data_IF_753256026735
#
_entry.id   IF_753256026735
#
_cell.length_a   1.000
_cell.length_b   1.000
_cell.length_c   1.000
_cell.angle_alpha   90.00
_cell.angle_beta   90.00
_cell.angle_gamma   90.00
#
_symmetry.space_group_name_H-M   'P 1'
#
loop_
_entity.id
_entity.type
_entity.pdbx_description
1 polymer ?
#
# COMPACT_ATOMS: atom_id res chain seq x y z
N UNK A 1 -1.51 24.21 -25.59
CA UNK A 1 -2.24 24.42 -24.47
C UNK A 1 -1.38 24.12 -23.02
N UNK A 2 -1.12 24.60 -22.22
CA UNK A 2 -0.20 23.97 -21.31
C UNK A 2 -1.74 23.57 -20.27
N UNK A 3 -1.37 21.77 -19.34
CA UNK A 3 -1.62 21.84 -18.53
C UNK A 3 -1.51 21.82 -17.20
N UNK A 4 -3.04 22.29 -16.61
CA UNK A 4 -2.34 22.97 -15.07
C UNK A 4 -1.96 21.76 -14.49
N UNK A 5 -1.10 22.12 -13.16
CA UNK A 5 -0.65 21.63 -12.46
C UNK A 5 -0.84 20.49 -11.63
N UNK A 6 -2.37 20.89 -11.48
CA UNK A 6 -2.85 19.74 -10.93
C UNK A 6 -3.68 18.50 -11.86
N UNK A 7 -3.90 18.97 -13.19
CA UNK A 7 -4.03 18.27 -14.47
C UNK A 7 -3.17 17.25 -14.73
N UNK A 8 -1.71 17.69 -14.95
CA UNK A 8 -0.54 16.78 -14.59
C UNK A 8 -0.06 16.11 -13.32
N UNK A 9 -0.45 16.27 -12.35
CA UNK A 9 -0.27 15.57 -10.88
C UNK A 9 -1.63 14.39 -11.42
N UNK A 10 -2.84 14.69 -11.57
CA UNK A 10 -3.80 13.44 -11.43
C UNK A 10 -3.46 12.61 -12.60
N UNK A 11 -2.25 13.38 -13.98
CA UNK A 11 -2.13 12.49 -14.88
C UNK A 11 -1.17 11.44 -14.72
N UNK A 12 -0.38 11.94 -14.04
CA UNK A 12 0.55 10.72 -13.11
C UNK A 12 0.38 9.88 -12.34
N UNK A 13 -0.59 10.72 -11.37
CA UNK A 13 -1.36 9.09 -10.78
C UNK A 13 -1.80 8.46 -11.75
N UNK A 14 -2.86 8.35 -12.42
CA UNK A 14 -3.68 7.65 -13.42
C UNK A 14 -2.73 7.28 -14.12
N UNK A 15 -1.41 7.62 -14.49
CA UNK A 15 -0.35 6.55 -15.05
C UNK A 15 0.26 5.28 -14.45
N UNK A 16 0.65 5.77 -13.20
CA UNK A 16 1.19 5.31 -12.21
C UNK A 16 -0.05 4.00 -11.88
N UNK A 17 -0.76 4.47 -11.29
CA UNK A 17 -2.22 3.37 -10.80
C UNK A 17 -2.38 2.24 -12.26
N UNK A 18 -2.50 2.58 -13.36
CA UNK A 18 -2.69 1.72 -14.41
C UNK A 18 -1.73 1.10 -14.81
N UNK A 19 -0.52 1.61 -14.35
CA UNK A 19 0.66 0.67 -14.69
C UNK A 19 0.39 -0.20 -13.49
N UNK A 20 0.49 -0.23 -12.39
CA UNK A 20 0.68 -0.89 -11.10
C UNK A 20 -0.39 -1.92 -11.26
N UNK A 21 -1.86 -1.94 -11.75
CA UNK A 21 -2.75 -2.47 -11.63
C UNK A 21 -2.47 -3.30 -13.08
N UNK A 22 -1.91 -2.79 -14.27
CA UNK A 22 -1.19 -4.23 -15.03
C UNK A 22 -0.73 -5.23 -14.66
N UNK A 23 0.75 -4.86 -14.00
CA UNK A 23 1.92 -5.36 -13.63
C UNK A 23 1.15 -6.44 -12.54
N UNK A 24 0.35 -6.03 -11.69
CA UNK A 24 -0.82 -6.97 -10.51
C UNK A 24 -1.28 -8.03 -10.87
N UNK A 25 -1.81 -7.80 -12.69
CA UNK A 25 -2.86 -8.51 -13.00
C UNK A 25 -2.04 -9.67 -13.87
N UNK A 26 -0.75 -8.97 -14.79
CA UNK A 26 0.58 -9.69 -15.06
C UNK A 26 0.98 -10.90 -14.43
N UNK A 27 0.83 -10.78 -12.83
CA UNK A 27 1.77 -11.09 -11.60
C UNK A 27 0.79 -12.89 -11.51
N UNK A 28 1.47 -13.74 -11.09
CA UNK A 28 1.17 -15.00 -10.63
C UNK A 28 1.04 -14.62 -8.60
N UNK A 29 0.41 -15.60 -8.13
CA UNK A 29 0.29 -15.31 -7.14
C UNK A 29 1.65 -15.47 -6.13
N UNK A 30 2.48 -16.46 -6.52
CA UNK A 30 3.64 -16.73 -6.23
C UNK A 30 4.53 -15.26 -6.42
N UNK A 31 4.47 -15.19 -7.53
CA UNK A 31 5.48 -13.54 -7.64
C UNK A 31 4.81 -12.63 -6.59
N UNK A 32 3.87 -12.10 -5.42
CA UNK A 32 3.40 -11.52 -5.07
C UNK A 32 3.58 -11.90 -3.71
N UNK A 33 3.84 -12.76 -3.37
CA UNK A 33 4.23 -14.15 -2.27
C UNK A 33 5.55 -13.29 -2.49
N UNK A 34 6.54 -13.67 -3.06
CA UNK A 34 8.12 -12.81 -3.29
C UNK A 34 8.47 -11.34 -2.52
N UNK A 35 7.46 -10.55 -3.47
CA UNK A 35 7.46 -9.30 -3.72
C UNK A 35 7.34 -8.87 -1.95
N UNK A 36 6.45 -9.22 -1.06
CA UNK A 36 6.14 -9.58 -0.04
C UNK A 36 7.62 -9.95 1.16
N UNK A 37 7.64 -11.01 0.50
CA UNK A 37 9.02 -12.06 1.36
C UNK A 37 9.83 -11.00 1.28
N UNK A 38 10.56 -10.63 0.10
CA UNK A 38 11.47 -9.79 -0.35
C UNK A 38 11.78 -9.10 0.63
N UNK A 39 10.44 -7.64 0.91
CA UNK A 39 10.30 -7.26 1.30
C UNK A 39 10.57 -7.09 3.24
N UNK A 40 10.43 -8.28 3.66
CA UNK A 40 10.23 -8.55 4.84
C UNK A 40 8.81 -8.61 5.47
N UNK A 41 8.06 -8.33 4.27
CA UNK A 41 6.71 -8.46 5.19
C UNK A 41 5.72 -9.14 4.50
N UNK A 42 6.19 -10.69 4.18
CA UNK A 42 4.98 -11.70 4.35
C UNK A 42 4.19 -11.87 5.67
N UNK A 43 4.42 -11.64 6.61
CA UNK A 43 3.46 -11.98 7.61
C UNK A 43 2.00 -10.70 7.45
N UNK A 44 2.31 -9.41 6.83
CA UNK A 44 1.36 -8.88 6.50
C UNK A 44 0.64 -8.54 4.88
N UNK A 45 0.68 -9.85 4.39
CA UNK A 45 0.36 -10.27 2.86
C UNK A 45 -1.49 -10.50 3.32
N UNK A 46 -1.66 -9.58 2.84
CA UNK A 46 -3.68 -10.42 2.54
C UNK A 46 -4.30 -10.21 1.41
N UNK A 47 -4.65 -11.15 0.43
CA UNK A 47 -4.81 -10.94 -1.04
C UNK A 47 -6.19 -10.47 -1.03
N UNK A 48 -7.23 -10.49 -0.31
CA UNK A 48 -8.31 -9.92 -0.32
C UNK A 48 -8.17 -8.41 -0.10
N UNK A 49 -7.23 -7.79 0.26
CA UNK A 49 -6.77 -6.72 0.02
C UNK A 49 -5.67 -5.82 -0.38
N UNK A 50 -4.89 -7.15 -1.23
CA UNK A 50 -4.08 -6.35 -2.07
C UNK A 50 -4.38 -5.63 -2.94
N UNK A 51 -5.62 -5.15 -3.86
CA UNK A 51 -5.70 -4.05 -4.66
C UNK A 51 -5.42 -2.91 -4.02
N UNK A 52 -6.17 -2.98 -2.95
CA UNK A 52 -6.35 -1.17 -1.94
C UNK A 52 -4.69 -1.16 -1.87
N UNK A 53 -4.40 -2.04 -1.25
CA UNK A 53 -2.54 -1.84 -0.60
C UNK A 53 -2.09 -1.16 -1.66
N UNK A 54 -2.30 -2.07 -2.76
CA UNK A 54 -1.60 -1.30 -4.07
C UNK A 54 -2.13 -0.13 -4.26
N UNK A 55 -3.30 0.33 -5.06
CA UNK A 55 -3.58 1.60 -5.10
C UNK A 55 -3.28 2.74 -3.81
N UNK A 56 -2.82 2.39 -2.57
CA UNK A 56 -2.25 3.49 -1.60
C UNK A 56 -0.98 3.50 -1.69
N UNK A 57 -0.20 2.51 -1.98
CA UNK A 57 1.14 2.81 -2.21
C UNK A 57 1.54 3.28 -3.05
N UNK A 58 0.85 3.35 -4.49
CA UNK A 58 0.30 4.82 -5.38
C UNK A 58 0.19 6.00 -5.05
N UNK A 59 -0.94 5.90 -4.22
CA UNK A 59 -1.77 7.03 -3.76
C UNK A 59 -0.23 8.04 -2.97
N UNK A 60 0.32 7.22 -1.98
CA UNK A 60 1.81 7.91 -1.35
C UNK A 60 2.47 8.63 -2.00
N UNK A 61 3.06 7.30 -3.26
CA UNK A 61 3.71 7.76 -3.99
C UNK A 61 3.35 8.95 -5.47
N UNK A 62 2.54 9.80 -5.57
CA UNK A 62 1.77 10.49 -6.60
C UNK A 62 0.53 10.99 -5.98
N UNK A 63 0.94 11.93 -5.17
CA UNK A 63 -0.31 12.40 -4.25
C UNK A 63 -0.86 13.25 -5.42
N UNK A 64 -1.81 13.87 -5.00
CA UNK A 64 -2.68 14.87 -6.12
C UNK A 64 -4.20 15.57 -5.25
N UNK A 65 -4.03 16.52 -6.09
CA UNK A 65 -5.93 17.10 -5.07
C UNK A 65 -7.00 16.06 -5.31
N UNK A 66 -7.48 15.13 -4.95
CA UNK A 66 -8.38 14.47 -5.61
C UNK A 66 -9.64 15.47 -5.06
N UNK A 67 -10.81 14.35 -5.57
CA UNK A 67 -11.94 14.95 -5.28
C UNK A 67 -12.58 14.36 -3.71
N UNK A 68 -13.20 14.68 -3.04
CA UNK A 68 -13.81 14.10 -1.98
C UNK A 68 -13.79 13.13 -1.61
N UNK A 69 -14.56 12.54 -2.47
CA UNK A 69 -15.02 10.98 -2.44
C UNK A 69 -13.44 9.97 -2.78
N UNK A 70 -12.62 10.21 -3.82
CA UNK A 70 -11.50 9.58 -3.61
C UNK A 70 -10.48 9.96 -2.60
N UNK A 71 -10.61 11.23 -2.17
CA UNK A 71 -9.55 11.16 -0.75
C UNK A 71 -10.01 10.39 0.18
N UNK A 72 -11.19 10.43 0.36
CA UNK A 72 -11.70 9.13 1.60
C UNK A 72 -11.30 7.75 1.60
N UNK A 73 -11.61 7.46 0.30
CA UNK A 73 -11.22 6.29 -0.37
C UNK A 73 -9.74 5.86 -0.46
N UNK A 74 -8.88 6.92 -0.37
CA UNK A 74 -7.53 7.22 -0.36
C UNK A 74 -7.37 6.68 1.01
N UNK A 75 -8.15 7.58 1.69
CA UNK A 75 -7.45 7.59 3.49
C UNK A 75 -8.09 6.31 4.24
N UNK A 76 -8.98 5.67 3.59
CA UNK A 76 -9.89 4.02 4.01
C UNK A 76 -8.49 3.04 3.58
N UNK A 77 -8.11 3.23 2.51
CA UNK A 77 -6.71 2.52 2.07
C UNK A 77 -5.73 2.07 2.65
N UNK A 78 -5.54 3.77 2.78
CA UNK A 78 -4.35 4.00 3.77
C UNK A 78 -3.92 3.23 5.15
N UNK A 79 -5.16 2.98 5.77
CA UNK A 79 -5.15 2.08 6.91
C UNK A 79 -4.38 0.84 7.12
N UNK A 80 -4.86 0.14 5.78
CA UNK A 80 -4.51 -0.98 5.74
C UNK A 80 -2.75 -1.26 5.48
N UNK A 81 -1.88 0.30 5.16
CA UNK A 81 -0.39 0.17 5.08
C UNK A 81 0.00 0.15 6.00
N UNK A 82 -0.78 0.79 7.36
CA UNK A 82 -0.35 1.40 9.29
C UNK A 82 -0.59 0.19 9.75
N UNK A 83 -1.66 -0.47 9.78
CA UNK A 83 -2.29 -1.86 10.78
C UNK A 83 -0.77 -3.08 10.39
N UNK A 84 -0.39 -2.90 9.43
CA UNK A 84 1.04 -4.01 9.53
C UNK A 84 2.19 -3.15 10.55
N UNK A 85 2.11 -2.13 10.32
CA UNK A 85 3.48 -2.04 10.96
C UNK A 85 3.17 -1.96 12.89
N UNK A 86 1.47 -2.06 12.75
CA UNK A 86 1.03 -2.00 14.68
C UNK A 86 1.43 -3.06 14.97
N UNK A 87 0.81 -4.35 13.83
CA UNK A 87 0.90 -5.83 14.59
C UNK A 87 2.46 -6.47 14.14
N UNK A 88 3.28 -6.02 13.75
CA UNK A 88 4.59 -6.16 13.79
C UNK A 88 5.13 -5.89 15.20
N UNK A 89 4.76 -4.59 15.65
CA UNK A 89 5.14 -4.13 16.76
C UNK A 89 4.69 -4.82 18.43
N UNK A 90 3.44 -5.11 18.16
CA UNK A 90 2.65 -6.04 19.35
C UNK A 90 3.07 -6.72 19.06
N UNK A 91 3.06 -8.04 18.31
CA UNK A 91 3.84 -9.17 18.29
C UNK A 91 5.26 -9.44 18.48
N UNK A 92 6.26 -8.44 18.47
CA UNK A 92 7.66 -8.31 18.73
C UNK A 92 8.15 -7.71 20.58
N UNK A 93 6.47 -6.99 20.56
CA UNK A 93 6.31 -6.71 22.02
C UNK A 93 6.14 -7.93 22.93
N UNK A 94 5.36 -8.54 22.72
CA UNK A 94 5.06 -10.10 23.00
C UNK A 94 6.03 -11.22 23.25
N UNK A 95 6.86 -11.48 22.30
CA UNK A 95 8.08 -12.20 21.94
C UNK A 95 8.97 -11.69 23.11
N UNK A 96 9.57 -10.74 23.29
CA UNK A 96 10.63 -9.99 24.26
C UNK A 96 10.38 -9.30 25.79
N UNK A 97 8.76 -9.34 25.67
CA UNK A 97 8.36 -9.07 27.00
C UNK A 97 8.65 -10.63 28.15
N UNK A 98 8.69 -11.09 27.70
CA UNK A 98 8.99 -12.64 28.48
C UNK A 98 10.50 -13.24 28.62
N UNK A 99 11.28 -12.64 28.35
CA UNK A 99 12.49 -12.31 28.63
C UNK A 99 13.23 -11.60 29.55
N UNK A 100 12.31 -10.29 30.17
CA UNK A 100 12.94 -9.17 31.21
C UNK A 100 12.04 -9.25 32.74
N UNK A 101 11.37 -10.89 32.97
CA UNK A 101 11.05 -11.32 34.00
C UNK A 101 11.59 -12.59 34.62
N UNK A 102 13.03 -12.97 34.46
CA UNK A 102 13.97 -14.26 34.88
C UNK A 102 14.95 -13.61 36.11
#
# INVERSE_FOLDING_TARGET
MAISKIEAQRLAFGKAAHADAKRYIDMEKEDVVEEYRRAGKLHSYDPDNEWKRRFARVAKLYPCPWGKKLAAKIEEFMYYLEEDEDDFRIGLYSLIGDEIVG
#
